data_IF_055063273299
#
_entry.id   IF_055063273299
#
_cell.length_a   1.000
_cell.length_b   1.000
_cell.length_c   1.000
_cell.angle_alpha   90.00
_cell.angle_beta   90.00
_cell.angle_gamma   90.00
#
_symmetry.space_group_name_H-M   'P 1'
#
loop_
_entity.id
_entity.type
_entity.pdbx_description
1 polymer ?
#
# COMPACT_ATOMS: atom_id res chain seq x y z
N UNK A 1 -15.48 -15.24 20.71
CA UNK A 1 -15.09 -13.59 20.97
C UNK A 1 -16.09 -13.54 20.25
N UNK A 2 -16.89 -12.59 20.17
CA UNK A 2 -17.69 -11.99 19.19
C UNK A 2 -16.78 -11.46 17.95
N UNK A 3 -17.72 -11.16 16.27
CA UNK A 3 -16.66 -10.77 15.28
C UNK A 3 -16.91 -9.50 15.82
N UNK A 4 -15.60 -8.87 15.37
CA UNK A 4 -15.45 -7.31 14.94
C UNK A 4 -16.34 -6.35 14.44
N UNK A 5 -17.49 -5.59 14.47
CA UNK A 5 -18.10 -4.78 13.58
C UNK A 5 -17.34 -4.41 12.41
N UNK A 6 -18.59 -4.12 11.22
CA UNK A 6 -17.54 -4.15 10.38
C UNK A 6 -16.95 -2.63 10.16
N UNK A 7 -17.89 -1.62 10.97
CA UNK A 7 -16.68 -0.38 10.79
C UNK A 7 -15.38 -0.35 11.35
N UNK A 8 -15.15 -1.45 12.89
CA UNK A 8 -14.20 -1.73 13.43
C UNK A 8 -13.03 -2.13 12.61
N UNK A 9 -13.81 -3.29 11.64
CA UNK A 9 -12.51 -3.64 10.73
C UNK A 9 -11.85 -2.48 9.67
N UNK A 10 -12.85 -1.58 8.92
CA UNK A 10 -12.29 -1.06 8.48
C UNK A 10 -11.33 -0.45 8.91
N UNK A 11 -11.57 0.00 10.36
CA UNK A 11 -10.12 1.06 10.88
C UNK A 11 -9.06 0.21 11.18
N UNK A 12 -9.05 -0.97 11.33
CA UNK A 12 -7.73 -1.84 11.36
C UNK A 12 -7.19 -1.88 10.31
N UNK A 13 -7.69 -1.96 9.03
CA UNK A 13 -7.41 -2.10 7.55
C UNK A 13 -6.99 -0.56 7.01
N UNK A 14 -6.97 0.51 7.41
CA UNK A 14 -6.91 1.87 7.66
C UNK A 14 -5.38 2.21 8.34
N UNK A 15 -6.06 1.40 9.61
CA UNK A 15 -3.97 1.92 10.22
C UNK A 15 -3.32 1.12 9.67
N UNK A 16 -3.70 0.02 9.22
CA UNK A 16 -2.69 -1.15 8.44
C UNK A 16 -1.77 -0.26 7.20
N UNK A 17 -2.77 0.28 6.84
CA UNK A 17 -2.51 0.94 4.63
C UNK A 17 -1.44 2.37 5.71
N UNK A 18 -1.98 3.09 6.52
CA UNK A 18 -1.06 4.09 7.15
C UNK A 18 -0.06 3.70 7.19
N UNK A 19 0.40 2.90 8.48
CA UNK A 19 2.08 2.03 8.92
C UNK A 19 2.38 1.64 7.94
N UNK A 20 2.03 0.84 6.56
CA UNK A 20 2.82 0.65 5.38
C UNK A 20 3.31 1.98 4.89
N UNK A 21 2.18 3.21 4.47
CA UNK A 21 2.62 4.66 4.32
C UNK A 21 3.50 5.19 5.24
N UNK A 22 3.84 4.67 5.85
CA UNK A 22 4.89 5.40 7.52
C UNK A 22 6.35 5.04 6.79
N UNK A 23 6.10 3.34 6.96
CA UNK A 23 7.61 2.56 6.61
C UNK A 23 7.85 3.26 5.15
N UNK A 24 7.29 3.17 4.06
CA UNK A 24 8.01 3.90 2.77
C UNK A 24 8.34 5.00 3.27
N UNK A 25 7.45 5.96 3.74
CA UNK A 25 8.05 7.22 4.04
C UNK A 25 9.67 7.36 4.97
N UNK A 26 9.88 6.53 5.71
CA UNK A 26 10.79 6.51 6.26
C UNK A 26 11.93 5.22 5.96
N UNK A 27 11.60 5.38 4.34
CA UNK A 27 12.75 3.88 3.31
C UNK A 27 13.07 3.20 4.63
N UNK A 28 11.95 2.40 4.77
CA UNK A 28 12.12 1.18 5.67
C UNK A 28 12.48 0.07 4.47
N UNK A 29 13.61 -0.81 4.47
CA UNK A 29 13.92 -1.89 4.07
C UNK A 29 13.30 -2.85 4.17
N UNK A 30 12.74 -3.37 5.13
CA UNK A 30 12.20 -4.24 5.87
C UNK A 30 10.89 -4.73 5.99
N UNK A 31 10.16 -4.59 4.35
CA UNK A 31 8.65 -4.58 4.10
C UNK A 31 7.79 -5.83 3.82
N UNK A 32 8.67 -6.73 4.12
CA UNK A 32 8.02 -8.40 3.98
C UNK A 32 7.12 -7.85 4.69
N UNK A 33 6.84 -7.87 5.92
CA UNK A 33 5.38 -8.12 7.09
C UNK A 33 4.48 -7.39 5.88
N UNK A 34 4.51 -6.23 5.24
CA UNK A 34 3.16 -5.79 4.53
C UNK A 34 2.51 -6.93 3.23
N UNK A 35 2.96 -7.93 2.97
CA UNK A 35 2.86 -8.70 1.99
C UNK A 35 3.01 -9.94 1.87
N UNK A 36 2.01 -10.62 1.40
CA UNK A 36 1.82 -12.02 1.89
C UNK A 36 3.21 -12.38 0.35
N UNK A 37 3.73 -13.86 0.65
CA UNK A 37 4.55 -14.33 0.27
C UNK A 37 4.60 -14.51 -1.21
N UNK A 38 3.34 -14.77 -1.73
CA UNK A 38 2.89 -14.82 -3.23
C UNK A 38 2.29 -13.37 -3.91
N UNK A 39 2.54 -12.35 -3.17
CA UNK A 39 1.80 -11.14 -3.67
C UNK A 39 2.67 -10.75 -5.09
N UNK A 40 1.66 -9.69 -5.58
CA UNK A 40 1.98 -9.61 -6.83
C UNK A 40 1.68 -7.64 -7.00
N UNK A 41 2.13 -7.24 -7.63
CA UNK A 41 2.28 -5.94 -7.48
C UNK A 41 2.88 -5.24 -9.26
N UNK A 42 1.97 -4.22 -9.60
CA UNK A 42 2.40 -3.34 -10.51
C UNK A 42 2.91 -1.88 -9.96
N UNK A 43 3.78 -1.80 -10.41
CA UNK A 43 4.51 -0.04 -9.81
C UNK A 43 3.87 1.09 -10.46
N UNK A 44 3.89 1.87 -10.42
CA UNK A 44 3.32 3.30 -11.37
C UNK A 44 4.25 4.21 -11.76
N UNK A 45 5.19 3.32 -12.21
CA UNK A 45 6.85 4.06 -12.91
C UNK A 45 6.92 3.18 -14.45
N UNK A 46 7.38 4.23 -15.34
CA UNK A 46 7.70 3.95 -17.19
C UNK A 46 8.72 2.65 -16.94
N UNK A 47 9.44 2.94 -15.97
CA UNK A 47 10.81 1.91 -15.75
C UNK A 47 10.07 0.84 -14.95
N UNK A 48 9.36 0.64 -14.08
CA UNK A 48 8.57 -1.01 -13.95
C UNK A 48 7.14 -1.08 -14.21
N UNK A 49 7.58 -1.87 -15.75
CA UNK A 49 6.05 -1.80 -16.43
C UNK A 49 5.54 -3.25 -16.42
N UNK A 50 6.28 -4.13 -15.72
CA UNK A 50 6.32 -5.54 -15.87
C UNK A 50 5.34 -6.02 -14.47
N UNK A 51 4.55 -6.94 -14.20
CA UNK A 51 3.71 -7.69 -12.82
C UNK A 51 4.85 -7.54 -11.93
N UNK A 52 5.47 -7.82 -11.56
CA UNK A 52 6.13 -8.14 -10.29
C UNK A 52 5.48 -9.53 -9.46
N UNK A 53 6.24 -10.61 -9.12
CA UNK A 53 5.47 -12.28 -8.96
C UNK A 53 6.32 -11.95 -7.50
N UNK A 54 5.85 -12.61 -6.37
CA UNK A 54 6.42 -12.78 -5.46
C UNK A 54 6.66 -11.30 -4.10
N UNK A 55 6.93 -11.67 -3.20
CA UNK A 55 7.19 -10.96 -2.14
C UNK A 55 8.62 -10.31 -2.32
N UNK A 56 9.45 -11.00 -2.57
CA UNK A 56 10.99 -10.80 -2.47
C UNK A 56 11.29 -9.93 -3.91
N UNK A 57 10.48 -9.69 -4.60
CA UNK A 57 10.51 -9.02 -5.72
C UNK A 57 10.12 -7.87 -5.82
N UNK A 58 8.78 -7.51 -4.84
CA UNK A 58 8.71 -6.38 -4.45
C UNK A 58 9.69 -5.81 -3.84
N UNK A 59 9.56 -6.40 -2.65
CA UNK A 59 10.61 -5.60 -1.62
C UNK A 59 11.77 -5.56 -1.84
N UNK A 60 13.08 -6.40 -3.09
CA UNK A 60 13.88 -5.77 -3.67
C UNK A 60 13.65 -4.25 -4.70
N UNK A 61 12.31 -3.91 -5.36
CA UNK A 61 12.11 -2.96 -5.98
C UNK A 61 11.77 -1.86 -5.22
N UNK A 62 11.67 -1.67 -4.06
CA UNK A 62 10.99 -0.42 -3.07
C UNK A 62 12.53 -0.56 -2.56
N UNK A 63 13.12 -1.41 -1.83
CA UNK A 63 14.75 -1.04 -1.88
C UNK A 63 15.22 -0.17 -3.08
N UNK A 64 15.12 -0.30 -3.89
CA UNK A 64 16.03 -0.12 -4.81
C UNK A 64 15.24 2.20 -5.04
N UNK A 65 14.01 2.15 -4.96
CA UNK A 65 13.36 3.64 -4.41
C UNK A 65 13.90 3.93 -3.32
N UNK A 66 13.63 3.39 -2.05
CA UNK A 66 14.56 4.20 -1.03
C UNK A 66 16.00 4.49 -0.73
N UNK A 67 16.82 3.39 -1.60
CA UNK A 67 18.54 3.78 -1.90
C UNK A 67 17.65 5.17 -2.40
N UNK A 68 17.51 5.43 -3.57
CA UNK A 68 17.34 6.66 -4.37
C UNK A 68 16.79 8.09 -3.36
N UNK A 69 15.81 7.62 -2.65
CA UNK A 69 14.75 8.65 -1.81
C UNK A 69 16.30 9.21 -0.86
N UNK A 70 16.82 7.87 -0.13
CA UNK A 70 17.72 8.52 0.72
C UNK A 70 19.39 9.21 0.45
N UNK A 71 19.13 8.97 -0.94
CA UNK A 71 20.09 9.64 -1.77
C UNK A 71 20.03 10.89 -2.29
N UNK A 72 18.50 11.31 -2.33
CA UNK A 72 18.02 12.68 -2.83
C UNK A 72 17.82 13.43 -1.50
N UNK A 73 17.66 13.26 -0.39
CA UNK A 73 16.68 13.54 0.81
C UNK A 73 17.45 13.70 2.27
N UNK A 74 17.34 14.35 2.73
CA UNK A 74 18.78 14.39 3.89
C UNK A 74 17.97 13.91 5.10
N UNK A 75 16.74 13.28 5.23
CA UNK A 75 16.03 12.81 6.01
C UNK A 75 14.65 12.54 6.33
N UNK A 76 14.00 11.69 6.63
CA UNK A 76 12.28 11.18 6.61
C UNK A 76 11.42 12.70 6.94
N UNK A 77 10.34 12.33 6.74
CA UNK A 77 9.67 11.63 5.66
C UNK A 77 9.86 12.16 4.38
N UNK A 78 10.25 10.45 3.43
CA UNK A 78 11.28 11.08 2.19
C UNK A 78 10.33 11.55 1.07
N UNK A 79 8.82 11.28 1.29
CA UNK A 79 7.68 11.01 0.15
C UNK A 79 6.43 11.96 0.83
N UNK A 80 6.04 11.88 1.55
CA UNK A 80 5.03 12.73 2.59
C UNK A 80 3.97 12.24 2.39
N UNK A 81 3.90 10.61 2.02
CA UNK A 81 2.37 10.47 1.89
C UNK A 81 1.20 10.45 2.94
N UNK A 82 -0.08 10.81 1.91
CA UNK A 82 -1.31 10.75 2.66
C UNK A 82 -2.43 9.97 2.08
N UNK A 83 -3.56 8.96 2.64
CA UNK A 83 -4.42 8.82 1.69
C UNK A 83 -5.77 9.57 2.08
N UNK A 84 -6.63 8.97 1.15
CA UNK A 84 -7.90 9.94 0.97
C UNK A 84 -8.72 9.05 0.32
N UNK A 85 -9.69 9.04 0.06
CA UNK A 85 -10.93 8.27 -0.09
C UNK A 85 -10.97 6.56 0.57
N UNK A 86 -10.40 6.38 1.23
CA UNK A 86 -10.28 4.67 1.64
C UNK A 86 -11.63 3.98 1.24
N UNK A 87 -11.98 3.24 0.64
CA UNK A 87 -13.01 2.14 0.78
C UNK A 87 -12.83 0.45 0.52
N UNK A 88 -13.78 -0.13 1.56
CA UNK A 88 -13.22 -1.49 2.19
C UNK A 88 -14.45 -2.19 1.42
N UNK A 89 -14.17 -3.25 0.52
CA UNK A 89 -15.22 -4.64 0.28
C UNK A 89 -14.77 -5.59 0.76
N UNK A 90 -15.51 -6.17 1.81
CA UNK A 90 -15.45 -7.89 1.95
C UNK A 90 -15.82 -8.40 0.93
N UNK A 91 -14.66 -9.16 0.22
CA UNK A 91 -15.07 -10.45 -0.46
C UNK A 91 -15.32 -11.63 -0.28
N UNK A 92 -14.46 -11.99 0.72
CA UNK A 92 -14.82 -13.03 1.35
C UNK A 92 -14.25 -13.03 3.21
N UNK A 93 -14.47 -14.47 3.89
CA UNK A 93 -13.48 -14.59 4.75
C UNK A 93 -12.38 -14.12 5.16
N UNK A 94 -11.73 -13.23 5.43
CA UNK A 94 -9.88 -13.14 5.19
C UNK A 94 -9.52 -12.41 4.13
N UNK A 95 -10.44 -12.03 3.14
CA UNK A 95 -10.06 -11.15 1.85
C UNK A 95 -11.27 -9.81 1.28
N UNK A 96 -10.06 -9.18 1.41
CA UNK A 96 -11.01 -7.38 1.27
C UNK A 96 -10.18 -6.78 0.27
N UNK A 97 -11.01 -6.11 -0.71
CA UNK A 97 -10.36 -5.39 -1.42
C UNK A 97 -10.54 -3.58 -0.79
N UNK A 98 -9.38 -3.04 -1.15
CA UNK A 98 -9.71 -1.78 -0.59
C UNK A 98 -8.81 -0.64 -2.07
N UNK A 99 -9.75 -0.21 -1.72
CA UNK A 99 -9.05 1.34 -3.15
C UNK A 99 -8.89 2.74 -2.59
N UNK A 100 -7.96 3.54 -2.75
CA UNK A 100 -7.92 4.72 -2.05
C UNK A 100 -7.31 5.46 -3.39
N UNK A 101 -7.36 6.55 -2.70
CA UNK A 101 -5.76 7.55 -3.31
C UNK A 101 -5.01 8.27 -2.38
N UNK A 102 -3.82 7.88 -2.62
CA UNK A 102 -2.07 7.73 -2.53
C UNK A 102 -1.76 9.58 -2.68
N UNK A 103 -1.70 10.77 -2.07
CA UNK A 103 -1.35 11.39 -2.05
C UNK A 103 0.39 11.98 -1.46
N UNK A 104 0.96 12.61 -2.10
CA UNK A 104 2.45 13.00 -2.26
C UNK A 104 2.84 13.89 -2.68
N UNK A 105 3.19 15.01 -1.95
CA UNK A 105 3.48 16.20 -2.50
C UNK A 105 2.30 17.00 -3.60
N UNK A 106 2.64 17.22 -4.37
CA UNK A 106 1.46 18.30 -5.07
C UNK A 106 0.84 16.89 -6.37
N UNK A 107 1.24 15.76 -6.08
CA UNK A 107 0.92 14.63 -6.96
C UNK A 107 -0.17 13.39 -5.96
N UNK A 108 -0.94 13.01 -6.55
CA UNK A 108 -1.97 11.93 -6.14
C UNK A 108 -1.41 10.59 -7.14
N UNK A 109 -2.16 9.29 -6.74
CA UNK A 109 -2.57 8.54 -7.22
C UNK A 109 -3.61 7.33 -6.98
N UNK A 110 -3.50 6.96 -7.84
CA UNK A 110 -4.91 5.63 -7.53
C UNK A 110 -4.53 3.97 -6.93
N UNK A 111 -4.93 3.88 -5.99
CA UNK A 111 -4.29 2.54 -5.51
C UNK A 111 -5.48 1.58 -5.30
N UNK A 112 -5.37 0.57 -6.02
CA UNK A 112 -6.26 -0.69 -5.79
C UNK A 112 -5.23 -1.86 -5.28
N UNK A 113 -5.75 -2.79 -3.79
CA UNK A 113 -5.27 -3.79 -3.07
C UNK A 113 -6.17 -4.21 -2.63
N UNK A 114 -5.70 -5.44 -3.16
CA UNK A 114 -6.23 -7.19 -2.56
C UNK A 114 -5.87 -7.31 -1.24
N UNK A 115 -6.52 -7.93 -0.19
CA UNK A 115 -5.39 -7.72 1.33
C UNK A 115 -6.29 -9.26 1.93
N UNK A 116 -5.26 -9.68 2.01
CA UNK A 116 -5.81 -10.99 3.45
C UNK A 116 -5.05 -11.04 4.39
N UNK A 117 -5.94 -11.51 5.00
CA UNK A 117 -6.40 -11.84 7.01
C UNK A 117 -4.89 -13.01 6.88
N UNK A 118 -3.87 -12.82 7.52
CA UNK A 118 -3.08 -14.23 8.00
C UNK A 118 -3.98 -14.56 9.70
N UNK A 119 -4.66 -15.58 9.64
CA UNK A 119 -5.42 -15.78 10.66
C UNK A 119 -4.77 -17.42 11.45
N UNK A 120 -4.00 -17.23 12.49
CA UNK A 120 -3.48 -18.47 13.23
C UNK A 120 -3.83 -18.18 14.10
N UNK A 121 -4.20 -19.08 14.97
CA UNK A 121 -5.13 -20.00 16.35
C UNK A 121 -4.12 -19.04 17.47
N UNK A 122 -4.98 -18.16 17.93
CA UNK A 122 -4.91 -17.36 19.04
C UNK A 122 -4.27 -16.32 18.90
N UNK A 123 -4.25 -15.64 17.41
CA UNK A 123 -3.35 -14.58 17.08
C UNK A 123 -4.48 -13.69 16.08
N UNK A 124 -5.09 -12.51 16.88
CA UNK A 124 -5.79 -11.87 16.06
C UNK A 124 -5.18 -11.68 14.32
N UNK A 125 -6.44 -11.67 13.45
CA UNK A 125 -6.01 -10.98 11.80
C UNK A 125 -5.05 -10.16 11.25
N UNK A 126 -4.23 -10.26 11.12
CA UNK A 126 -3.08 -9.52 10.20
C UNK A 126 -3.54 -9.33 8.70
N UNK A 127 -3.88 -8.17 8.17
CA UNK A 127 -3.75 -7.75 6.81
C UNK A 127 -2.52 -7.41 7.07
N UNK A 128 -2.84 -8.19 5.61
CA UNK A 128 -1.46 -8.09 4.64
C UNK A 128 -1.91 -7.93 3.11
N UNK A 129 -0.92 -7.09 2.47
CA UNK A 129 -1.14 -7.05 0.24
C UNK A 129 -0.83 -8.57 -0.15
N UNK A 130 -1.78 -8.78 -0.72
CA UNK A 130 -1.71 -9.65 -1.48
C UNK A 130 -1.55 -9.03 -3.41
N UNK A 131 -2.38 -8.33 -3.55
CA UNK A 131 -1.96 -7.63 -4.51
C UNK A 131 -2.12 -6.46 -4.81
N UNK A 132 -1.19 -5.05 -4.66
CA UNK A 132 -1.10 -3.83 -5.49
C UNK A 132 -1.21 -3.52 -6.59
N UNK A 133 -1.64 -2.38 -6.93
CA UNK A 133 -2.03 -2.23 -8.50
C UNK A 133 -1.85 -0.26 -8.30
N UNK A 134 -0.92 -0.18 -8.76
CA UNK A 134 -0.44 1.83 -8.51
C UNK A 134 -0.44 2.33 -9.75
N UNK A 135 -1.35 3.49 -10.14
CA UNK A 135 -1.17 4.51 -11.10
C UNK A 135 -1.11 5.81 -10.62
N UNK A 136 0.08 6.39 -11.00
CA UNK A 136 0.19 8.27 -10.60
C UNK A 136 -0.31 8.47 -11.60
N UNK A 137 -1.07 9.90 -11.27
CA UNK A 137 -1.80 10.55 -11.98
C UNK A 137 -0.88 11.86 -12.56
N UNK A 138 -0.22 12.07 -13.48
CA UNK A 138 0.51 13.60 -14.10
C UNK A 138 -0.66 14.32 -12.80
N UNK A 139 0.19 15.57 -12.17
CA UNK A 139 -0.38 16.54 -11.71
C UNK A 139 -1.22 17.38 -13.04
N UNK A 140 -2.77 17.78 -13.08
CA UNK A 140 -3.37 18.59 -14.18
C UNK A 140 -2.85 19.62 -14.68
N UNK A 141 -2.97 20.25 -15.54
CA UNK A 141 -2.00 21.14 -15.67
C UNK A 141 -3.04 22.14 -16.12
N UNK A 142 -4.40 22.13 -15.64
CA UNK A 142 -5.62 22.25 -15.46
C UNK A 142 -6.65 21.19 -14.83
N UNK A 143 -6.94 21.37 -13.78
CA UNK A 143 -7.80 20.85 -13.28
C UNK A 143 -9.31 20.54 -14.53
N UNK A 144 -9.51 19.80 -14.84
CA UNK A 144 -11.04 19.69 -15.67
C UNK A 144 -12.05 19.37 -14.75
N UNK A 145 -13.03 20.10 -15.09
CA UNK A 145 -14.27 20.12 -14.28
C UNK A 145 -14.27 18.54 -13.89
N UNK A 146 -15.31 18.63 -12.80
CA UNK A 146 -15.24 17.35 -12.44
C UNK A 146 -16.86 16.76 -13.53
#
# INVERSE_FOLDING_TARGET
>A
MPAMSEGAEVEVVRATLQAFLTALDHGEDALEVWFTPDATMYFPFRNSQALLHGRSAIVARFARMNAQLRAAHAAPPYIGFGMRDLQVEWLAPGWALATAIFTFADQWGRRTLLLRADEGPGVAPQWRIHHLHASNLTAPTAAPAP
#
